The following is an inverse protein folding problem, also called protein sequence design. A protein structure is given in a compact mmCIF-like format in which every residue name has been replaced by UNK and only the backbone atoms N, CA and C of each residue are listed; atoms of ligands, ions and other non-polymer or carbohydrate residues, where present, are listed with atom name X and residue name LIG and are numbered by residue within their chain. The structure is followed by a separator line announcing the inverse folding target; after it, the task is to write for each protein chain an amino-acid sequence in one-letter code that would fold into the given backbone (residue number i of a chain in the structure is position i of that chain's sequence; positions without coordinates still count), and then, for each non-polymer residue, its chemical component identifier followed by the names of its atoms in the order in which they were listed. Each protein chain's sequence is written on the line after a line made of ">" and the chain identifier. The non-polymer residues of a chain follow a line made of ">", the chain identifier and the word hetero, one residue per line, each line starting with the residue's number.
data_IF_370748120136
#
_entry.id   IF_370748120136
#
_cell.length_a   1.000
_cell.length_b   1.000
_cell.length_c   1.000
_cell.angle_alpha   90.00
_cell.angle_beta   90.00
_cell.angle_gamma   90.00
#
_symmetry.space_group_name_H-M   'P 1'
#
loop_
_entity.id
_entity.type
_entity.pdbx_description
1 polymer ?
#
# COMPACT_ATOMS: atom_id res chain seq x y z
N UNK A 1 -2.16 -7.10 -7.95
CA UNK A 1 -3.24 -8.16 -9.15
C UNK A 1 -3.29 -7.71 -10.21
N UNK A 2 -3.73 -6.42 -10.65
CA UNK A 2 -3.73 -5.76 -11.79
C UNK A 2 -3.22 -6.09 -12.80
N UNK A 3 -1.75 -6.56 -12.81
CA UNK A 3 -0.58 -6.78 -13.60
C UNK A 3 -0.56 -8.26 -14.11
N UNK A 4 -0.88 -9.25 -12.99
CA UNK A 4 -1.32 -10.29 -12.92
C UNK A 4 -2.50 -10.49 -14.42
N UNK A 5 -3.21 -9.93 -14.36
CA UNK A 5 -4.51 -10.36 -14.86
C UNK A 5 -4.55 -9.62 -16.34
N UNK A 6 -3.78 -8.16 -16.34
CA UNK A 6 -3.54 -7.70 -17.90
C UNK A 6 -3.04 -8.92 -18.63
N UNK A 7 -1.34 -9.50 -18.22
CA UNK A 7 -0.61 -10.20 -18.70
C UNK A 7 -1.43 -11.29 -19.44
N UNK A 8 -2.29 -11.97 -18.28
CA UNK A 8 -3.33 -13.38 -18.80
C UNK A 8 -4.38 -12.88 -20.15
N UNK A 9 -4.97 -11.78 -19.74
CA UNK A 9 -5.57 -11.06 -20.86
C UNK A 9 -4.98 -10.89 -22.54
N UNK A 10 -3.46 -10.87 -22.48
CA UNK A 10 -2.57 -10.53 -23.85
C UNK A 10 -2.09 -11.49 -24.43
N UNK A 11 -2.41 -12.71 -23.52
CA UNK A 11 -2.15 -14.08 -23.71
C UNK A 11 -3.23 -14.85 -24.24
N UNK A 12 -4.20 -14.45 -24.21
CA UNK A 12 -5.81 -15.02 -24.66
C UNK A 12 -5.88 -16.39 -23.24
N UNK A 13 -5.38 -16.09 -22.07
CA UNK A 13 -5.80 -17.11 -21.02
C UNK A 13 -4.81 -18.22 -21.37
N UNK A 14 -4.10 -18.61 -22.20
CA UNK A 14 -3.02 -19.22 -22.42
C UNK A 14 -1.86 -19.51 -21.53
N UNK A 15 -2.43 -20.32 -20.90
CA UNK A 15 -1.44 -20.89 -19.55
C UNK A 15 0.17 -21.09 -20.35
N UNK A 16 0.50 -21.79 -20.85
CA UNK A 16 1.94 -21.84 -21.01
C UNK A 16 2.73 -20.80 -22.24
N UNK A 17 1.98 -19.32 -22.42
CA UNK A 17 2.26 -18.74 -22.51
C UNK A 17 2.37 -17.30 -21.88
N UNK A 18 1.40 -16.99 -21.28
CA UNK A 18 1.72 -16.17 -19.91
C UNK A 18 2.49 -16.78 -18.75
N UNK A 19 2.47 -17.86 -18.27
CA UNK A 19 2.70 -18.53 -17.08
C UNK A 19 4.48 -17.88 -16.57
N UNK A 20 5.61 -17.97 -17.46
CA UNK A 20 6.98 -17.61 -17.33
C UNK A 20 6.49 -16.12 -16.68
N UNK A 21 6.26 -15.24 -17.86
CA UNK A 21 5.52 -13.62 -16.80
C UNK A 21 5.23 -13.57 -15.49
N UNK A 22 4.36 -13.85 -15.57
CA UNK A 22 3.40 -13.86 -14.31
C UNK A 22 4.27 -14.44 -13.16
N UNK A 23 5.09 -15.66 -13.75
CA UNK A 23 5.78 -16.35 -12.27
C UNK A 23 7.08 -14.79 -12.27
N UNK A 24 7.47 -14.11 -13.40
CA UNK A 24 8.59 -13.21 -12.87
C UNK A 24 8.08 -12.15 -11.97
N UNK A 25 6.47 -11.95 -12.84
CA UNK A 25 6.01 -10.45 -11.46
C UNK A 25 5.76 -10.93 -10.35
N UNK A 26 5.49 -12.64 -10.11
CA UNK A 26 5.26 -12.89 -8.50
C UNK A 26 6.68 -12.84 -7.90
N UNK A 27 7.89 -13.52 -8.62
CA UNK A 27 9.27 -13.84 -7.43
C UNK A 27 9.65 -12.53 -7.28
N UNK A 28 9.20 -11.07 -8.31
CA UNK A 28 9.85 -10.11 -7.93
C UNK A 28 8.85 -9.32 -7.26
N UNK A 29 7.70 -9.82 -6.99
CA UNK A 29 6.89 -9.60 -5.82
C UNK A 29 7.04 -10.00 -4.34
N UNK A 30 7.63 -11.15 -4.42
CA UNK A 30 8.17 -11.64 -3.09
C UNK A 30 9.22 -11.48 -2.92
N UNK A 31 10.49 -11.20 -4.12
CA UNK A 31 11.92 -11.44 -2.94
C UNK A 31 12.26 -9.64 -3.14
N UNK A 32 11.70 -8.58 -3.68
CA UNK A 32 11.68 -7.42 -3.97
C UNK A 32 10.93 -6.73 -3.48
N UNK A 33 9.78 -6.50 -3.76
CA UNK A 33 8.47 -5.86 -3.18
C UNK A 33 8.15 -6.38 -1.67
N UNK A 34 8.83 -6.92 -0.70
CA UNK A 34 8.87 -7.53 0.05
C UNK A 34 7.32 -6.83 0.95
N UNK A 35 6.54 -8.35 1.19
CA UNK A 35 5.32 -8.14 1.81
C UNK A 35 5.36 -6.90 3.03
N UNK A 36 6.34 -6.88 3.93
CA UNK A 36 6.77 -5.61 5.15
C UNK A 36 7.04 -4.41 4.40
N UNK A 37 7.06 -3.90 3.13
CA UNK A 37 6.76 -2.60 2.63
C UNK A 37 5.82 -2.38 2.57
N UNK A 38 4.94 -3.36 1.24
CA UNK A 38 3.66 -3.03 1.13
C UNK A 38 2.60 -3.07 2.06
N UNK A 39 2.78 -3.64 3.60
CA UNK A 39 2.19 -3.77 4.55
C UNK A 39 2.59 -2.23 5.51
N UNK A 40 3.52 -1.87 5.37
CA UNK A 40 3.94 -0.56 6.04
C UNK A 40 3.38 0.45 5.50
N UNK A 41 3.62 0.21 4.05
CA UNK A 41 2.81 1.50 4.04
C UNK A 41 1.31 1.37 3.09
N UNK A 42 0.83 0.73 3.48
CA UNK A 42 -1.03 0.43 3.61
C UNK A 42 -1.24 1.14 5.12
N UNK A 43 -0.50 0.48 5.82
CA UNK A 43 -0.50 0.46 7.27
C UNK A 43 -0.66 2.60 7.50
N UNK A 44 0.43 3.14 7.08
CA UNK A 44 0.89 4.19 7.01
C UNK A 44 -0.22 4.86 6.03
N UNK A 45 -0.44 4.50 5.57
CA UNK A 45 -1.68 5.36 4.38
C UNK A 45 -2.79 5.72 5.26
N UNK A 46 -3.01 7.26 5.49
CA UNK A 46 -4.00 7.71 6.18
C UNK A 46 -5.43 7.58 5.52
N UNK A 47 -5.63 7.21 4.60
CA UNK A 47 -7.21 7.09 3.52
C UNK A 47 -7.28 5.18 3.82
N UNK A 48 -6.68 5.04 3.97
CA UNK A 48 -6.87 3.28 4.81
C UNK A 48 -7.16 3.06 6.34
N UNK A 49 -6.13 4.00 6.89
CA UNK A 49 -5.70 3.95 8.02
C UNK A 49 -6.89 4.69 9.14
N UNK A 50 -7.75 5.72 8.39
CA UNK A 50 -9.15 6.42 9.17
C UNK A 50 -10.32 6.13 8.19
N UNK A 51 -10.12 4.92 7.54
CA UNK A 51 -11.34 4.38 6.78
C UNK A 51 -11.80 3.12 7.72
N UNK A 52 -12.50 3.45 8.89
CA UNK A 52 -12.24 2.27 10.36
C UNK A 52 -13.26 1.13 9.96
N UNK A 53 -13.98 0.96 8.92
CA UNK A 53 -14.52 0.67 8.08
C UNK A 53 -14.14 -1.24 7.66
N UNK A 54 -13.23 -0.07 6.44
CA UNK A 54 -12.58 -0.64 5.62
C UNK A 54 -10.41 -1.14 5.61
N UNK A 55 -10.49 -0.61 7.06
CA UNK A 55 -8.84 -1.17 7.52
C UNK A 55 -8.48 -2.46 7.76
N UNK A 56 -7.90 -3.16 6.97
CA UNK A 56 -7.64 -4.38 7.61
C UNK A 56 -6.81 -4.91 8.95
N UNK A 57 -7.29 -5.42 10.06
CA UNK A 57 -7.06 -5.75 11.46
C UNK A 57 -5.69 -6.93 11.16
N UNK A 58 -5.26 -7.06 9.65
CA UNK A 58 -4.49 -8.65 10.10
C UNK A 58 -3.26 -8.40 10.56
N UNK A 59 -3.06 -9.26 11.07
CA UNK A 59 -1.45 -8.90 11.81
C UNK A 59 -0.29 -9.14 11.17
N UNK A 60 -0.46 -9.38 9.71
CA UNK A 60 0.34 -9.19 8.92
C UNK A 60 1.17 -7.50 8.67
N UNK A 61 -0.07 -6.94 8.58
CA UNK A 61 -0.35 -5.62 8.42
C UNK A 61 0.67 -4.96 9.49
N UNK A 62 0.79 -5.12 10.73
CA UNK A 62 1.55 -4.53 11.63
C UNK A 62 3.08 -5.36 11.80
N UNK A 63 2.80 -6.63 11.37
CA UNK A 63 4.27 -7.56 11.26
C UNK A 63 4.55 -7.13 9.98
N UNK A 64 4.53 -6.33 8.92
CA UNK A 64 5.29 -5.78 8.03
C UNK A 64 5.90 -4.29 8.16
N UNK A 65 4.84 -3.49 8.94
CA UNK A 65 5.52 -2.33 9.49
C UNK A 65 6.47 -2.20 10.63
N UNK A 66 6.81 -3.15 11.18
CA UNK A 66 8.09 -3.49 12.22
C UNK A 66 9.08 -4.16 11.36
N UNK A 67 8.97 -5.38 10.64
CA UNK A 67 9.98 -5.69 9.95
C UNK A 67 10.50 -4.47 9.13
N UNK A 68 9.87 -3.55 8.89
CA UNK A 68 10.40 -2.25 7.63
C UNK A 68 11.26 -1.20 8.91
N UNK A 69 10.24 -0.59 10.34
CA UNK A 69 11.15 -0.19 11.27
C UNK A 69 12.62 -1.12 11.59
N UNK A 70 12.83 -2.20 11.94
CA UNK A 70 13.76 -2.66 12.08
C UNK A 70 14.72 -2.92 11.07
N UNK A 71 14.51 -3.39 9.72
CA UNK A 71 15.24 -3.63 8.71
C UNK A 71 15.71 -2.05 8.40
N UNK A 72 15.21 -0.84 8.56
CA UNK A 72 15.54 0.50 7.77
C UNK A 72 15.81 1.99 8.79
N UNK A 73 15.38 1.44 9.89
CA UNK A 73 15.49 3.09 10.97
C UNK A 73 16.14 2.19 12.31
N UNK A 74 17.06 1.30 12.19
CA UNK A 74 17.73 0.45 13.08
C UNK A 74 18.27 2.35 14.24
N UNK A 75 17.85 1.88 15.17
CA UNK A 75 17.87 2.43 16.32
C UNK A 75 17.23 3.12 17.01
N UNK A 76 15.72 3.51 16.48
CA UNK A 76 14.64 4.08 16.97
C UNK A 76 14.35 3.26 18.28
N UNK A 77 13.74 3.93 19.34
CA UNK A 77 13.54 3.89 20.60
C UNK A 77 12.14 3.03 20.87
N UNK A 78 11.77 1.80 21.37
CA UNK A 78 10.19 1.42 21.26
C UNK A 78 9.19 2.54 21.94
N UNK A 79 9.52 3.30 22.75
CA UNK A 79 8.87 4.50 23.32
C UNK A 79 8.32 5.66 22.26
N UNK A 80 9.90 5.79 21.44
CA UNK A 80 9.44 6.74 20.43
C UNK A 80 8.07 6.34 19.23
N UNK A 81 8.60 4.88 19.04
CA UNK A 81 8.23 4.52 17.62
C UNK A 81 6.59 4.25 18.60
N UNK A 82 5.77 3.84 19.68
CA UNK A 82 4.67 4.01 20.26
C UNK A 82 4.18 5.58 20.19
N UNK A 83 4.67 6.31 20.55
CA UNK A 83 3.84 7.53 20.45
C UNK A 83 3.86 8.38 19.00
N UNK A 84 4.90 7.82 18.15
CA UNK A 84 4.78 8.49 16.42
C UNK A 84 3.52 7.40 15.85
N UNK A 85 3.03 5.86 16.36
CA UNK A 85 2.08 5.34 16.22
C UNK A 85 0.41 6.07 16.32
N UNK A 86 1.00 5.80 17.59
CA UNK A 86 -0.46 6.71 18.66
C UNK A 86 -0.82 8.40 17.82
N UNK A 87 -0.01 9.13 17.81
CA UNK A 87 -0.15 10.39 16.94
C UNK A 87 -0.79 10.27 15.58
N UNK A 88 -0.14 9.45 14.90
CA UNK A 88 -1.08 8.92 13.42
C UNK A 88 -2.23 8.25 13.29
N UNK A 89 -2.69 7.05 14.49
CA UNK A 89 -3.50 6.07 14.25
C UNK A 89 -4.81 7.07 15.09
N UNK A 90 -4.14 8.16 16.22
CA UNK A 90 -5.34 9.10 16.60
C UNK A 90 -5.63 10.29 16.05
N UNK A 91 -5.13 10.84 15.12
CA UNK A 91 -5.11 12.12 14.12
C UNK A 91 -4.29 13.08 14.87
N UNK A 92 -3.90 12.90 15.90
CA UNK A 92 -3.24 13.63 16.50
C UNK A 92 -2.01 14.97 15.86
N UNK A 93 -1.52 16.06 16.49
CA UNK A 93 -1.14 17.11 16.12
C UNK A 93 -1.78 17.43 14.09
N UNK A 94 -0.25 17.42 13.47
CA UNK A 94 -1.15 17.76 11.72
C UNK A 94 -1.92 16.57 11.35
N UNK A 95 -1.89 15.61 11.55
CA UNK A 95 -3.04 14.21 11.24
C UNK A 95 -4.43 14.93 11.12
N UNK A 96 -4.64 15.71 12.16
CA UNK A 96 -6.28 16.05 12.63
C UNK A 96 -6.50 17.18 12.26
N UNK A 97 -5.57 18.09 11.11
CA UNK A 97 -6.14 19.04 10.94
C UNK A 97 -7.12 18.91 9.69
N UNK A 98 -8.08 19.99 9.68
CA UNK A 98 -9.40 19.82 8.86
C UNK A 98 -8.61 19.87 6.97
N UNK A 99 -8.21 20.69 6.89
CA UNK A 99 -7.46 20.29 5.15
C UNK A 99 -6.71 18.63 5.18
N UNK A 100 -5.83 18.52 5.83
CA UNK A 100 -5.44 16.79 6.11
C UNK A 100 -6.25 15.86 5.93
N UNK A 101 -7.64 15.74 6.34
CA UNK A 101 -8.89 15.22 6.85
C UNK A 101 -9.40 15.08 5.40
N UNK A 102 -9.72 16.34 4.66
CA UNK A 102 -10.76 16.62 3.17
C UNK A 102 -9.27 16.04 2.29
N UNK A 103 -7.93 16.37 2.10
CA UNK A 103 -6.77 15.56 1.38
C UNK A 103 -6.59 14.39 0.98
N UNK A 104 -7.44 13.68 2.32
CA UNK A 104 -7.09 11.96 2.74
C UNK A 104 -8.15 11.52 2.31
N UNK A 105 -9.51 12.21 1.28
CA UNK A 105 -10.38 11.34 0.74
C UNK A 105 -10.53 11.75 -0.25
N UNK A 106 -9.53 12.95 -1.36
CA UNK A 106 -9.48 13.31 -2.69
C UNK A 106 -8.29 12.48 -3.25
N UNK A 107 -7.10 12.64 -2.29
CA UNK A 107 -5.93 12.08 -3.04
C UNK A 107 -5.16 10.43 -2.68
N UNK A 108 -6.49 9.74 -3.25
CA UNK A 108 -5.63 8.43 -3.48
C UNK A 108 -4.97 8.22 -4.62
N UNK A 109 -3.86 7.54 -4.39
CA UNK A 109 -3.04 7.16 -5.54
C UNK A 109 -3.72 6.52 -6.73
N UNK A 110 -4.73 6.43 -6.94
CA UNK A 110 -5.11 5.42 -8.03
C UNK A 110 -5.96 6.95 -8.97
N UNK A 111 -6.63 7.88 -7.83
CA UNK A 111 -7.67 9.14 -8.55
C UNK A 111 -6.97 9.69 -9.06
N UNK A 112 -5.27 10.31 -9.46
CA UNK A 112 -4.55 10.69 -10.10
C UNK A 112 -4.39 10.45 -11.44
N UNK A 113 -4.85 9.02 -11.94
CA UNK A 113 -4.89 8.54 -13.32
C UNK A 113 -6.76 8.51 -13.96
N UNK A 114 -7.63 9.07 -13.01
CA UNK A 114 -9.10 9.27 -13.80
C UNK A 114 -9.66 10.37 -13.84
N UNK A 115 -8.89 11.65 -13.89
CA UNK A 115 -9.48 12.69 -13.79
C UNK A 115 -8.69 13.31 -15.05
N UNK A 116 -8.17 12.69 -15.28
CA UNK A 116 -7.65 13.11 -17.29
C UNK A 116 -8.33 12.33 -18.34
N UNK A 117 -9.38 13.36 -18.55
CA UNK A 117 -10.37 12.47 -19.41
C UNK A 117 -9.63 13.12 -20.67
N UNK A 118 -9.00 11.39 -20.99
CA UNK A 118 -8.45 11.67 -22.45
C UNK A 118 -9.04 9.82 -22.86
N UNK A 119 -9.86 10.01 -23.08
CA UNK A 119 -10.45 8.20 -23.82
C UNK A 119 -9.72 7.38 -24.40
N UNK A 120 -8.97 6.86 -24.21
CA UNK A 120 -7.90 5.83 -24.51
C UNK A 120 -8.88 4.24 -24.51
N UNK A 121 -9.80 4.08 -25.73
CA UNK A 121 -9.80 3.04 -26.02
C UNK A 121 -8.65 2.39 -26.26
N UNK A 122 -7.83 1.19 -26.01
CA UNK A 122 -7.47 -0.21 -25.97
C UNK A 122 -7.40 -1.31 -25.22
#
# INVERSE_FOLDING_TARGET
>A
YRARKTIKKIFRNKKTLYKPYTRIVKDRWDNQLRKSIHAAAYWLNPAFQYSQSNFSQKPEVMAGLLDVIDSKLGGISSSRLVEETRIFCDREKGFGRQLTLTSVKTTHPGMLLSTNNISINL
#
